data_IF_324910401914
#
_entry.id   IF_324910401914
#
_cell.length_a   1.000
_cell.length_b   1.000
_cell.length_c   1.000
_cell.angle_alpha   90.00
_cell.angle_beta   90.00
_cell.angle_gamma   90.00
#
_symmetry.space_group_name_H-M   'P 1'
#
loop_
_entity.id
_entity.type
_entity.pdbx_description
1 polymer ?
#
# COMPACT_ATOMS: atom_id res chain seq x y z
N UNK A 1 47.73 -39.79 6.95
CA UNK A 1 46.92 -39.32 5.99
C UNK A 1 45.51 -38.58 5.98
N UNK A 2 44.82 -38.81 7.86
CA UNK A 2 43.50 -38.89 7.93
C UNK A 2 43.50 -37.40 8.43
N UNK A 3 44.08 -36.82 9.07
CA UNK A 3 44.69 -35.28 10.17
C UNK A 3 44.11 -33.99 8.56
N UNK A 4 45.07 -34.23 7.31
CA UNK A 4 45.00 -33.24 6.37
C UNK A 4 43.79 -33.01 5.75
N UNK A 5 42.79 -34.54 5.99
CA UNK A 5 41.60 -34.11 4.91
C UNK A 5 40.29 -33.36 6.24
N UNK A 6 40.85 -33.51 7.06
CA UNK A 6 40.04 -33.17 8.42
C UNK A 6 40.18 -31.29 8.50
N UNK A 7 41.48 -30.93 8.34
CA UNK A 7 41.93 -29.70 8.49
C UNK A 7 41.40 -29.16 7.04
N UNK A 8 41.13 -29.63 5.47
CA UNK A 8 41.01 -29.39 4.73
C UNK A 8 39.57 -28.91 4.67
N UNK A 9 38.42 -29.92 4.83
CA UNK A 9 36.92 -29.71 5.12
C UNK A 9 37.01 -28.27 6.39
N UNK A 10 37.51 -28.19 7.36
CA UNK A 10 37.55 -27.13 7.82
C UNK A 10 37.85 -25.77 7.64
N UNK A 11 38.94 -25.71 6.82
CA UNK A 11 39.07 -24.38 6.22
C UNK A 11 37.94 -24.51 4.84
N UNK A 12 37.54 -25.21 4.63
CA UNK A 12 36.67 -25.01 3.39
C UNK A 12 34.65 -24.67 4.05
N UNK A 13 35.17 -25.04 5.00
CA UNK A 13 34.31 -24.71 5.77
C UNK A 13 33.77 -23.10 6.33
N UNK A 14 35.17 -22.68 6.87
CA UNK A 14 35.22 -21.41 7.41
C UNK A 14 35.41 -20.52 6.01
N UNK A 15 36.01 -20.69 4.91
CA UNK A 15 35.79 -19.97 3.44
C UNK A 15 34.34 -19.81 3.47
N UNK A 16 33.94 -20.97 3.25
CA UNK A 16 32.24 -20.89 3.06
C UNK A 16 31.09 -19.61 3.87
N UNK A 17 31.60 -19.84 5.53
CA UNK A 17 30.78 -18.88 6.39
C UNK A 17 31.48 -17.72 6.19
N UNK A 18 32.93 -17.45 5.90
CA UNK A 18 33.36 -16.14 5.61
C UNK A 18 32.68 -15.30 4.32
N UNK A 19 32.49 -15.98 3.42
CA UNK A 19 31.36 -15.73 1.86
C UNK A 19 29.87 -15.19 2.52
N UNK A 20 29.40 -15.88 3.43
CA UNK A 20 28.10 -15.94 3.26
C UNK A 20 28.01 -14.31 4.80
N UNK A 21 29.56 -14.22 5.82
CA UNK A 21 29.08 -13.27 6.58
C UNK A 21 29.68 -11.83 5.98
N UNK A 22 29.65 -12.32 4.59
CA UNK A 22 29.41 -10.45 3.94
C UNK A 22 28.12 -9.90 2.85
N UNK A 23 27.65 -11.07 2.84
CA UNK A 23 26.33 -11.29 2.41
C UNK A 23 25.16 -10.55 3.53
N UNK A 24 25.37 -9.30 3.49
CA UNK A 24 24.44 -8.50 4.23
C UNK A 24 23.03 -9.10 3.31
N UNK A 25 22.39 -10.32 3.88
CA UNK A 25 20.82 -10.28 3.07
C UNK A 25 20.34 -9.36 3.81
N UNK A 26 20.26 -8.20 3.20
CA UNK A 26 19.04 -7.23 3.20
C UNK A 26 17.82 -8.03 2.56
N UNK A 27 17.28 -8.46 3.67
CA UNK A 27 15.91 -9.26 3.48
C UNK A 27 14.90 -7.84 2.93
N UNK A 28 15.48 -7.95 1.61
CA UNK A 28 14.48 -6.87 0.64
C UNK A 28 13.01 -7.22 1.20
N UNK A 29 12.38 -5.79 1.53
CA UNK A 29 10.74 -5.99 1.96
C UNK A 29 10.43 -6.24 0.26
N UNK A 30 9.36 -7.14 0.05
CA UNK A 30 8.97 -7.57 -1.32
C UNK A 30 8.67 -6.07 -1.79
N UNK A 31 8.77 -6.08 -3.07
CA UNK A 31 8.90 -4.45 -3.97
C UNK A 31 7.38 -4.43 -4.79
N UNK A 32 6.57 -5.91 -4.39
CA UNK A 32 5.27 -6.52 -5.27
C UNK A 32 4.75 -7.82 -4.96
N UNK A 33 3.69 -7.88 -5.13
CA UNK A 33 3.29 -9.01 -4.35
C UNK A 33 1.20 -8.69 -4.79
N UNK A 34 0.41 -9.65 -4.65
CA UNK A 34 -0.53 -10.05 -4.43
C UNK A 34 -1.27 -9.31 -2.64
N UNK A 35 -2.91 -8.91 -3.19
CA UNK A 35 -3.19 -8.50 -2.02
C UNK A 35 -4.73 -8.92 -2.50
N UNK A 36 -5.86 -9.89 -2.12
CA UNK A 36 -7.11 -9.90 -2.66
C UNK A 36 -7.15 -10.20 -4.11
N UNK A 37 -7.86 -9.76 -4.94
CA UNK A 37 -8.12 -9.61 -6.11
C UNK A 37 -6.82 -8.63 -7.00
N UNK A 38 -6.32 -8.01 -6.29
CA UNK A 38 -5.19 -7.09 -7.05
C UNK A 38 -3.84 -7.36 -6.92
N UNK A 39 -2.93 -7.22 -8.18
CA UNK A 39 -1.58 -7.26 -7.36
C UNK A 39 -1.08 -5.46 -7.50
N UNK A 40 0.16 -5.44 -6.41
CA UNK A 40 0.91 -4.13 -6.80
C UNK A 40 2.42 -4.32 -6.76
N UNK A 41 2.46 -3.36 -6.98
CA UNK A 41 4.00 -2.91 -7.33
C UNK A 41 4.70 -1.60 -6.10
N UNK A 42 5.71 -1.30 -5.78
CA UNK A 42 6.61 0.18 -5.42
C UNK A 42 7.91 -0.11 -5.86
N UNK A 43 7.78 0.60 -7.02
CA UNK A 43 9.06 1.15 -7.16
C UNK A 43 9.96 2.41 -6.21
N UNK A 44 10.95 1.41 -5.06
CA UNK A 44 11.40 2.44 -4.08
C UNK A 44 12.22 3.37 -4.70
N UNK A 45 13.10 3.57 -6.37
CA UNK A 45 13.96 4.87 -6.56
C UNK A 45 12.73 5.66 -6.72
N UNK A 46 11.76 5.58 -7.41
CA UNK A 46 10.70 6.76 -8.08
C UNK A 46 10.02 6.77 -6.46
N UNK A 47 9.28 5.94 -6.05
CA UNK A 47 8.21 5.98 -5.11
C UNK A 47 6.55 5.85 -5.60
N UNK A 48 6.89 5.25 -6.83
CA UNK A 48 5.29 5.06 -7.25
C UNK A 48 4.53 3.80 -6.72
N UNK A 49 3.48 4.02 -6.09
CA UNK A 49 2.90 2.13 -5.97
C UNK A 49 2.01 2.73 -6.76
N UNK A 50 1.60 1.19 -7.71
CA UNK A 50 1.11 0.70 -8.37
C UNK A 50 0.01 -0.29 -7.99
N UNK A 51 -1.15 -0.06 -7.92
CA UNK A 51 -2.24 -1.13 -8.10
C UNK A 51 -3.03 -1.46 -9.54
N UNK A 52 -2.86 -2.90 -9.92
CA UNK A 52 -3.28 -3.77 -11.36
C UNK A 52 -4.66 -4.70 -10.48
N UNK A 53 -5.55 -4.89 -11.42
CA UNK A 53 -6.26 -6.25 -11.30
C UNK A 53 -5.78 -7.36 -11.34
N UNK A 54 -6.36 -7.96 -10.49
CA UNK A 54 -5.77 -9.24 -10.15
C UNK A 54 -7.44 -10.15 -9.89
N UNK A 55 -7.65 -10.92 -10.85
CA UNK A 55 -8.83 -11.64 -10.55
C UNK A 55 -10.24 -11.27 -10.30
N UNK A 56 -11.16 -10.54 -9.22
CA UNK A 56 -12.12 -9.55 -9.29
C UNK A 56 -11.74 -8.09 -9.09
N UNK A 57 -10.60 -8.04 -9.27
CA UNK A 57 -10.01 -6.38 -8.88
C UNK A 57 -10.51 -5.61 -7.63
N UNK A 58 -10.47 -6.62 -6.43
CA UNK A 58 -10.76 -6.32 -5.21
C UNK A 58 -9.38 -6.56 -4.13
N UNK A 59 -9.11 -5.59 -3.62
CA UNK A 59 -8.00 -5.38 -2.80
C UNK A 59 -8.48 -6.18 -1.33
N UNK A 60 -7.26 -6.46 -0.60
CA UNK A 60 -7.77 -7.59 0.37
C UNK A 60 -7.86 -6.09 2.07
N UNK A 61 -8.84 -6.31 3.11
CA UNK A 61 -8.76 -5.55 4.10
C UNK A 61 -7.77 -5.94 5.05
N UNK A 62 -7.06 -4.69 5.66
CA UNK A 62 -5.72 -4.59 6.54
C UNK A 62 -6.72 -4.40 7.79
N UNK A 63 -7.80 -3.80 8.05
CA UNK A 63 -8.01 -3.10 9.53
C UNK A 63 -8.31 -4.00 10.33
N UNK A 64 -9.03 -5.37 10.15
CA UNK A 64 -10.10 -6.15 10.40
C UNK A 64 -9.62 -7.26 11.67
N UNK A 65 -8.39 -6.70 12.37
CA UNK A 65 -8.14 -7.91 13.54
C UNK A 65 -6.33 -7.22 14.37
N UNK A 66 -6.37 -6.15 14.11
CA UNK A 66 -5.24 -5.53 14.62
C UNK A 66 -5.59 -4.28 15.13
N UNK A 67 -5.50 -4.43 16.69
CA UNK A 67 -6.10 -3.69 18.28
C UNK A 67 -5.16 -2.33 17.71
N UNK A 68 -4.14 -2.00 17.13
CA UNK A 68 -2.90 -0.84 17.02
C UNK A 68 -2.85 -1.09 15.25
N UNK A 69 -3.46 -0.05 14.55
CA UNK A 69 -3.00 0.25 13.39
C UNK A 69 -2.56 -0.14 12.33
N UNK A 70 -2.98 -0.65 11.16
CA UNK A 70 -2.46 -0.64 9.83
C UNK A 70 -0.97 -1.29 9.52
N UNK A 71 -0.83 -2.07 10.50
CA UNK A 71 1.20 -2.41 10.24
C UNK A 71 0.89 -3.70 9.44
N UNK A 72 0.07 -4.56 8.88
CA UNK A 72 0.08 -5.88 8.26
C UNK A 72 0.01 -5.83 6.79
N UNK A 73 0.17 -4.77 5.98
CA UNK A 73 0.36 -4.25 4.65
C UNK A 73 1.96 -4.75 4.31
N UNK A 74 2.04 -5.81 3.31
CA UNK A 74 3.41 -6.43 2.94
C UNK A 74 4.46 -5.24 2.82
N UNK A 75 3.95 -3.21 2.38
CA UNK A 75 4.71 -2.55 1.99
C UNK A 75 4.62 -1.05 3.36
N UNK A 76 4.05 -1.97 4.38
CA UNK A 76 4.15 -1.20 5.49
C UNK A 76 5.51 -0.62 5.88
N UNK A 77 6.31 -1.23 5.97
CA UNK A 77 8.07 -1.10 6.59
C UNK A 77 8.70 0.36 5.06
N UNK A 78 8.06 -0.11 4.02
CA UNK A 78 8.47 1.12 3.16
C UNK A 78 7.80 2.06 2.70
N UNK A 79 6.38 2.21 3.77
CA UNK A 79 5.21 3.48 3.29
C UNK A 79 5.69 5.01 3.28
N UNK A 80 6.49 4.80 3.92
CA UNK A 80 6.98 6.58 3.93
C UNK A 80 8.03 7.21 2.36
N UNK A 81 8.31 5.84 1.36
CA UNK A 81 8.98 5.74 0.21
C UNK A 81 7.51 6.04 -0.49
N UNK A 82 6.75 5.65 -0.67
CA UNK A 82 5.51 6.48 -1.83
C UNK A 82 5.22 7.73 -1.34
N UNK A 83 5.46 8.27 -2.66
CA UNK A 83 4.56 9.51 -3.17
C UNK A 83 3.57 9.54 -3.99
N UNK A 84 3.53 8.03 -4.93
CA UNK A 84 2.67 8.26 -6.01
C UNK A 84 1.70 6.97 -6.08
N UNK A 85 0.56 6.96 -5.75
CA UNK A 85 -0.25 5.96 -5.87
C UNK A 85 -0.90 6.14 -7.45
N UNK A 86 -1.04 4.72 -7.96
CA UNK A 86 -1.38 4.91 -9.88
C UNK A 86 -2.71 3.56 -9.24
N UNK A 87 -4.04 3.39 -9.65
CA UNK A 87 -4.81 2.64 -9.34
C UNK A 87 -5.14 2.45 -10.97
N UNK A 88 -5.01 1.37 -11.53
CA UNK A 88 -5.22 1.12 -12.79
C UNK A 88 -6.73 0.27 -13.15
N UNK A 89 -7.40 0.49 -14.22
CA UNK A 89 -7.96 -0.46 -14.95
C UNK A 89 -8.83 -1.26 -14.44
N UNK A 90 -9.92 -1.58 -13.94
CA UNK A 90 -10.57 -2.86 -13.59
C UNK A 90 -10.14 -3.27 -12.16
N UNK A 91 -9.55 -2.31 -11.39
CA UNK A 91 -9.26 -2.20 -9.63
C UNK A 91 -10.60 -1.85 -9.39
N UNK A 92 -11.12 -3.05 -8.71
CA UNK A 92 -12.65 -2.26 -8.13
C UNK A 92 -12.96 -1.63 -6.84
N UNK A 93 -11.81 -2.16 -5.64
CA UNK A 93 -12.09 -1.85 -4.78
C UNK A 93 -10.37 -1.58 -4.08
N UNK A 94 -10.03 -0.70 -3.39
CA UNK A 94 -8.92 -1.05 -2.40
C UNK A 94 -9.23 -0.56 -1.13
N UNK A 95 -8.77 -1.77 -0.43
CA UNK A 95 -9.63 -2.12 1.31
C UNK A 95 -8.48 -1.55 2.18
N UNK A 96 -9.12 -1.12 3.62
CA UNK A 96 -8.93 -0.50 4.30
C UNK A 96 -7.61 0.14 4.97
N UNK A 97 -7.12 0.69 5.09
CA UNK A 97 -5.36 1.25 5.83
C UNK A 97 -4.24 1.03 4.75
N UNK A 98 -4.72 1.14 3.16
CA UNK A 98 -3.27 0.52 2.45
C UNK A 98 -2.50 1.43 2.32
N UNK A 99 -3.13 2.84 2.68
CA UNK A 99 -1.95 3.98 2.18
C UNK A 99 -1.55 4.77 3.79
N UNK A 100 -2.04 4.09 4.91
CA UNK A 100 -2.05 4.23 6.17
C UNK A 100 -0.40 4.95 6.20
N UNK A 101 -0.47 6.20 7.14
CA UNK A 101 0.84 6.81 7.47
C UNK A 101 1.91 6.66 6.72
N UNK A 102 1.54 7.22 5.16
CA UNK A 102 2.37 7.04 3.94
C UNK A 102 2.36 8.61 3.98
N UNK A 103 3.36 8.80 4.76
CA UNK A 103 3.24 10.53 5.02
C UNK A 103 3.92 11.31 3.98
N UNK A 104 4.60 10.79 2.92
CA UNK A 104 5.31 11.75 1.73
C UNK A 104 4.48 10.85 0.42
N UNK A 105 3.17 10.88 0.59
CA UNK A 105 2.31 11.09 -0.27
C UNK A 105 1.87 12.41 -1.14
N UNK A 106 1.68 12.41 -2.30
CA UNK A 106 1.33 13.49 -2.73
C UNK A 106 0.31 13.50 -3.49
N UNK A 107 0.49 12.52 -4.46
CA UNK A 107 -0.68 12.11 -5.74
C UNK A 107 -0.98 11.15 -5.36
N UNK A 108 -2.39 11.21 -6.18
CA UNK A 108 -3.10 9.74 -6.06
C UNK A 108 -3.80 9.95 -6.96
N UNK A 109 -3.34 9.05 -8.54
CA UNK A 109 -4.48 8.55 -9.54
C UNK A 109 -5.41 7.52 -9.69
N UNK A 110 -6.73 7.86 -9.79
CA UNK A 110 -7.57 6.90 -10.08
C UNK A 110 -7.68 6.62 -11.27
N UNK A 111 -7.24 5.76 -11.98
CA UNK A 111 -7.35 5.55 -13.71
C UNK A 111 -8.38 4.17 -13.97
N UNK A 112 -9.22 3.58 -12.62
CA UNK A 112 -10.26 2.75 -12.86
C UNK A 112 -11.53 3.60 -13.13
N UNK A 113 -12.02 2.57 -13.95
CA UNK A 113 -13.71 2.97 -14.38
C UNK A 113 -14.60 2.34 -13.82
N UNK A 114 -13.95 1.37 -13.13
CA UNK A 114 -14.37 0.37 -11.78
C UNK A 114 -14.15 0.39 -10.35
N UNK A 115 -13.61 1.38 -9.97
CA UNK A 115 -13.06 1.21 -8.63
C UNK A 115 -14.64 2.01 -7.97
N UNK A 116 -15.03 1.07 -7.25
CA UNK A 116 -16.62 1.25 -6.77
C UNK A 116 -16.48 1.93 -5.04
N UNK A 117 -15.33 1.41 -4.23
CA UNK A 117 -14.86 0.97 -3.25
C UNK A 117 -13.94 1.50 -2.39
N UNK A 118 -13.60 2.75 -1.69
CA UNK A 118 -12.35 3.23 -0.78
C UNK A 118 -12.61 2.31 0.48
N UNK A 119 -11.80 1.53 0.95
CA UNK A 119 -11.82 1.14 2.70
C UNK A 119 -12.07 2.36 3.65
N UNK A 120 -11.79 2.10 4.83
CA UNK A 120 -11.51 2.87 6.14
C UNK A 120 -9.81 3.33 6.08
N UNK A 121 -9.91 4.48 6.92
CA UNK A 121 -8.48 4.69 7.42
C UNK A 121 -7.59 4.80 5.53
N UNK A 122 -8.50 4.90 4.95
CA UNK A 122 -7.09 4.65 3.29
C UNK A 122 -6.16 5.62 3.12
N UNK A 123 -6.39 6.94 3.36
CA UNK A 123 -5.32 7.53 3.59
C UNK A 123 -5.25 8.44 5.00
N UNK A 124 -5.62 7.88 5.71
CA UNK A 124 -5.11 8.12 6.79
C UNK A 124 -3.49 8.80 7.24
N UNK A 125 -3.09 9.77 7.96
CA UNK A 125 -1.82 10.16 8.45
C UNK A 125 -0.95 10.29 7.28
N UNK A 126 -1.73 10.50 6.02
CA UNK A 126 -1.10 11.40 5.08
C UNK A 126 -0.46 13.07 4.53
N UNK A 127 0.47 13.23 5.54
CA UNK A 127 0.30 14.06 5.75
C UNK A 127 1.22 15.72 5.05
N UNK A 128 1.44 14.78 3.88
CA UNK A 128 2.03 15.56 2.54
C UNK A 128 0.92 15.35 1.78
N UNK A 129 -0.17 15.15 1.31
CA UNK A 129 -1.35 14.86 0.84
C UNK A 129 -2.10 16.46 0.42
N UNK A 130 -1.90 17.43 -0.44
CA UNK A 130 -2.33 18.40 -0.49
C UNK A 130 -3.65 18.82 -1.11
N UNK A 131 -4.14 17.48 -2.14
CA UNK A 131 -5.20 17.67 -2.95
C UNK A 131 -5.33 16.20 -3.44
N UNK A 132 -7.08 15.81 -3.10
CA UNK A 132 -7.21 14.39 -4.11
C UNK A 132 -8.54 14.72 -5.08
N UNK A 133 -8.60 13.95 -6.34
CA UNK A 133 -9.84 14.04 -6.94
C UNK A 133 -10.55 12.32 -6.36
N UNK A 134 -11.73 12.11 -6.09
CA UNK A 134 -11.95 10.89 -5.40
C UNK A 134 -12.49 10.33 -7.09
N UNK A 135 -12.57 8.97 -7.24
CA UNK A 135 -13.35 8.45 -8.29
C UNK A 135 -14.57 8.66 -8.87
N UNK A 136 -15.11 8.99 -10.02
CA UNK A 136 -15.96 9.18 -10.35
C UNK A 136 -17.41 8.08 -10.15
N UNK A 137 -16.71 7.07 -9.94
CA UNK A 137 -17.48 6.26 -9.91
C UNK A 137 -17.78 5.11 -9.01
N UNK A 138 -16.93 5.61 -7.63
CA UNK A 138 -16.89 5.52 -6.12
C UNK A 138 -18.29 5.61 -5.89
N UNK A 139 -18.92 4.70 -5.07
CA UNK A 139 -20.18 4.62 -4.70
C UNK A 139 -20.38 4.71 -2.86
N UNK A 140 -19.03 3.71 -2.68
CA UNK A 140 -18.70 3.76 -0.99
C UNK A 140 -17.63 4.36 -0.79
N UNK A 141 -17.23 5.24 0.40
CA UNK A 141 -16.56 5.53 1.25
C UNK A 141 -16.63 5.37 2.57
N UNK A 142 -15.65 4.70 3.00
CA UNK A 142 -15.78 4.36 4.64
C UNK A 142 -15.15 5.32 5.44
N UNK A 143 -14.99 5.63 6.51
CA UNK A 143 -15.14 6.13 7.67
C UNK A 143 -13.28 6.43 7.68
N UNK A 144 -13.24 8.18 8.13
CA UNK A 144 -11.72 8.73 8.95
C UNK A 144 -10.84 8.15 7.38
N UNK A 145 -11.62 8.37 5.97
CA UNK A 145 -10.29 8.12 4.65
C UNK A 145 -9.12 8.96 4.79
N UNK A 146 -9.74 10.49 5.83
CA UNK A 146 -8.69 11.69 5.46
C UNK A 146 -8.53 12.08 6.66
N UNK A 147 -8.42 11.58 7.98
CA UNK A 147 -7.75 11.89 9.33
C UNK A 147 -6.80 12.15 8.95
N UNK A 148 -6.06 13.01 9.96
CA UNK A 148 -5.02 13.47 9.94
C UNK A 148 -4.23 13.66 8.74
N UNK A 149 -4.55 14.03 7.49
CA UNK A 149 -4.13 14.22 6.38
C UNK A 149 -4.02 16.04 6.76
N UNK A 150 -2.88 16.28 7.55
CA UNK A 150 -3.31 18.03 7.63
C UNK A 150 -2.62 18.97 6.87
N UNK A 151 -2.22 18.65 5.70
CA UNK A 151 -1.61 19.40 4.30
C UNK A 151 -2.82 19.19 3.64
N UNK A 152 -4.15 18.46 4.04
CA UNK A 152 -5.14 18.84 2.86
C UNK A 152 -5.68 19.96 2.84
N UNK A 153 -6.18 20.11 1.40
CA UNK A 153 -7.09 21.49 1.07
C UNK A 153 -7.84 21.31 0.49
N UNK A 154 -7.94 20.58 -0.68
CA UNK A 154 -8.78 20.41 -1.67
C UNK A 154 -9.05 18.52 -1.55
N UNK A 155 -10.84 18.53 -1.70
CA UNK A 155 -11.21 17.08 -1.88
C UNK A 155 -12.03 17.37 -3.41
N UNK A 156 -11.88 16.82 -4.69
CA UNK A 156 -13.07 16.65 -5.46
C UNK A 156 -13.70 15.48 -5.54
N UNK A 157 -14.99 16.12 -5.34
CA UNK A 157 -16.39 14.66 -5.29
C UNK A 157 -16.54 14.52 -6.70
N UNK A 158 -17.10 13.30 -6.67
CA UNK A 158 -17.41 12.69 -8.29
C UNK A 158 -18.88 13.54 -8.07
N UNK A 159 -19.16 13.82 -9.81
CA UNK A 159 -19.81 14.47 -9.96
C UNK A 159 -21.44 14.20 -10.37
N UNK A 160 -21.64 12.83 -9.80
CA UNK A 160 -22.65 11.71 -9.36
C UNK A 160 -23.33 12.31 -8.24
N UNK A 161 -23.76 13.00 -7.66
CA UNK A 161 -25.54 12.81 -6.49
C UNK A 161 -26.11 11.62 -6.41
N UNK A 162 -25.87 10.93 -6.19
CA UNK A 162 -26.92 9.80 -6.31
C UNK A 162 -26.99 10.04 -4.40
N UNK A 163 -27.98 10.10 -4.44
CA UNK A 163 -28.55 10.92 -3.04
C UNK A 163 -29.01 9.53 -2.27
N UNK A 164 -29.24 8.35 -2.52
CA UNK A 164 -29.96 7.32 -1.96
C UNK A 164 -28.53 6.10 -1.41
N UNK A 165 -29.10 5.57 -0.29
CA UNK A 165 -28.12 5.26 0.84
C UNK A 165 -26.68 5.22 0.64
N UNK A 166 -26.18 5.70 1.32
CA UNK A 166 -24.26 5.83 1.74
C UNK A 166 -24.07 5.75 0.18
N UNK A 167 -24.31 6.60 -0.95
CA UNK A 167 -23.46 6.50 -2.23
C UNK A 167 -23.15 8.30 -1.92
N UNK A 168 -21.99 8.51 -1.81
CA UNK A 168 -21.49 9.72 -2.24
C UNK A 168 -21.54 11.00 -1.09
N UNK A 169 -21.81 10.28 -0.29
CA UNK A 169 -21.93 10.88 1.27
C UNK A 169 -20.01 10.75 1.91
N UNK A 170 -19.65 11.65 2.21
CA UNK A 170 -18.30 11.66 3.15
C UNK A 170 -19.02 11.64 4.58
N UNK A 171 -18.67 10.33 4.98
CA UNK A 171 -19.10 10.44 6.04
C UNK A 171 -18.67 11.01 7.44
N UNK A 172 -19.35 11.83 8.42
CA UNK A 172 -18.76 12.79 9.34
C UNK A 172 -17.73 11.98 10.02
N UNK A 173 -16.42 12.83 9.96
CA UNK A 173 -15.25 12.58 10.44
C UNK A 173 -14.11 12.36 9.35
N UNK A 174 -14.23 11.96 8.30
CA UNK A 174 -13.33 12.23 6.83
C UNK A 174 -12.65 13.11 7.20
N UNK A 175 -12.42 14.11 7.34
CA UNK A 175 -11.77 15.05 7.86
C UNK A 175 -11.06 14.86 9.14
#
# INVERSE_FOLDING_TARGET
MKFKKILSIFLSLVLVLSVFAGLEINAYAATSGTSGGVNWNLDKSTGVFTITKNGNGRGADYSKYQFFGGNNQPWYNDRKSIKTVNVEEGVVQIGSYWFYDCTNLTTVNFNSSTLDTLGDDLFRGCTSLQSINLPENATYYYSELFLDCTSLKYVSLPSTNNTDNYKGKIPNGTF
#
